data_IF_371768656255
#
_entry.id   IF_371768656255
#
_cell.length_a   1.000
_cell.length_b   1.000
_cell.length_c   1.000
_cell.angle_alpha   90.00
_cell.angle_beta   90.00
_cell.angle_gamma   90.00
#
_symmetry.space_group_name_H-M   'P 1'
#
loop_
_entity.id
_entity.type
_entity.pdbx_description
1 polymer ?
#
# COMPACT_ATOMS: atom_id res chain seq x y z
N UNK A 1 13.27 -58.73 39.47
CA UNK A 1 12.69 -57.73 40.15
C UNK A 1 13.28 -56.31 39.63
N UNK A 2 13.74 -56.29 38.50
CA UNK A 2 14.27 -55.03 38.14
C UNK A 2 13.40 -53.93 37.21
N UNK A 3 12.81 -54.52 37.33
CA UNK A 3 11.76 -53.85 35.36
C UNK A 3 10.65 -52.83 36.02
N UNK A 4 10.08 -52.73 37.46
CA UNK A 4 9.35 -51.78 37.55
C UNK A 4 9.67 -49.99 37.89
N UNK A 5 10.74 -50.18 38.58
CA UNK A 5 11.53 -48.80 38.44
C UNK A 5 11.54 -47.81 37.20
N UNK A 6 12.45 -48.51 36.42
CA UNK A 6 12.36 -47.58 34.97
C UNK A 6 11.35 -47.48 34.63
N UNK A 7 10.05 -48.26 34.20
CA UNK A 7 8.48 -47.65 33.81
C UNK A 7 8.28 -46.30 33.99
N UNK A 8 8.22 -46.41 35.40
CA UNK A 8 7.71 -44.96 36.14
C UNK A 8 8.77 -44.39 36.32
N UNK A 9 9.87 -44.49 35.77
CA UNK A 9 10.72 -43.15 35.99
C UNK A 9 10.51 -42.16 34.46
N UNK A 10 10.23 -43.01 33.21
CA UNK A 10 10.13 -43.20 31.57
C UNK A 10 8.90 -42.39 31.37
N UNK A 11 7.82 -42.74 32.17
CA UNK A 11 6.42 -42.01 32.49
C UNK A 11 6.19 -40.62 33.22
N UNK A 12 6.88 -40.10 34.18
CA UNK A 12 6.92 -38.66 34.63
C UNK A 12 8.10 -38.25 33.75
N UNK A 13 9.19 -38.43 33.08
CA UNK A 13 9.52 -37.30 32.25
C UNK A 13 8.73 -37.39 30.93
N UNK A 14 8.01 -38.31 30.39
CA UNK A 14 7.61 -37.62 29.25
C UNK A 14 6.14 -37.27 29.28
N UNK A 15 5.72 -37.01 30.80
CA UNK A 15 4.58 -36.05 30.87
C UNK A 15 4.75 -34.84 31.38
N UNK A 16 6.45 -34.35 31.72
CA UNK A 16 6.65 -33.52 32.21
C UNK A 16 7.31 -32.77 30.76
N UNK A 17 7.67 -33.07 29.98
CA UNK A 17 8.29 -33.01 28.80
C UNK A 17 7.06 -32.08 27.58
N UNK A 18 5.61 -32.99 27.55
CA UNK A 18 4.11 -32.70 26.90
C UNK A 18 3.99 -31.41 27.96
N UNK A 19 4.34 -31.39 28.80
CA UNK A 19 3.64 -30.37 29.65
C UNK A 19 4.14 -28.74 29.36
N UNK A 20 5.49 -28.95 29.07
CA UNK A 20 6.72 -28.14 28.68
C UNK A 20 5.56 -27.50 27.30
N UNK A 21 5.67 -28.15 26.49
CA UNK A 21 5.06 -27.66 25.43
C UNK A 21 4.03 -27.45 24.70
N UNK A 22 3.44 -27.47 25.94
CA UNK A 22 1.96 -26.56 25.78
C UNK A 22 2.03 -25.64 26.12
N UNK A 23 2.59 -25.25 27.03
CA UNK A 23 3.08 -23.56 27.88
C UNK A 23 3.27 -22.91 27.04
N UNK A 24 4.63 -23.81 26.23
CA UNK A 24 5.24 -22.50 25.09
C UNK A 24 4.22 -21.96 24.09
N UNK A 25 3.26 -22.81 23.45
CA UNK A 25 2.20 -22.45 22.35
C UNK A 25 1.41 -21.48 22.86
N UNK A 26 0.88 -21.12 23.98
CA UNK A 26 -0.25 -20.64 24.76
C UNK A 26 0.39 -18.71 24.61
N UNK A 27 1.74 -18.87 25.57
CA UNK A 27 2.23 -17.65 25.31
C UNK A 27 2.82 -17.08 24.05
N UNK A 28 3.17 -17.70 23.34
CA UNK A 28 3.26 -17.65 21.68
C UNK A 28 2.08 -16.82 21.13
N UNK A 29 0.68 -17.16 21.69
CA UNK A 29 -0.27 -16.66 20.88
C UNK A 29 -0.73 -15.63 21.77
N UNK A 30 -0.46 -15.28 22.53
CA UNK A 30 -1.02 -14.00 23.35
C UNK A 30 0.05 -12.80 22.81
N UNK A 31 1.32 -12.99 22.81
CA UNK A 31 2.16 -12.11 22.27
C UNK A 31 1.50 -11.60 21.14
N UNK A 32 1.10 -12.63 20.31
CA UNK A 32 0.83 -11.95 18.55
C UNK A 32 -0.44 -11.45 18.81
N UNK A 33 -1.58 -12.11 19.69
CA UNK A 33 -2.82 -11.08 19.38
C UNK A 33 -2.55 -9.68 20.14
N UNK A 34 -1.72 -9.78 20.59
CA UNK A 34 -1.36 -8.11 21.51
C UNK A 34 -0.23 -7.42 20.66
N UNK A 35 0.05 -8.04 19.51
CA UNK A 35 0.78 -7.43 18.31
C UNK A 35 -0.05 -6.82 17.32
N UNK A 36 -1.30 -7.28 17.17
CA UNK A 36 -1.97 -6.89 16.59
C UNK A 36 -3.34 -5.77 16.59
N UNK A 37 -3.24 -6.18 18.56
CA UNK A 37 -4.31 -5.12 18.73
C UNK A 37 -3.62 -3.99 18.76
N UNK A 38 -1.91 -3.86 18.97
CA UNK A 38 -1.76 -2.46 18.96
C UNK A 38 -1.94 -2.06 17.68
N UNK A 39 -1.71 -2.78 16.31
CA UNK A 39 -2.21 -2.25 14.98
C UNK A 39 -3.06 -2.33 14.91
N UNK A 40 -4.36 -2.18 15.98
CA UNK A 40 -5.54 -2.27 15.09
C UNK A 40 -6.19 -0.43 15.94
N UNK A 41 -5.23 -0.63 17.04
CA UNK A 41 -5.58 0.99 17.88
C UNK A 41 -6.45 2.06 16.98
N UNK A 42 -7.76 2.31 17.32
CA UNK A 42 -8.17 3.49 16.33
C UNK A 42 -7.18 4.88 16.71
N UNK A 43 -7.02 5.70 15.93
CA UNK A 43 -5.90 6.65 15.23
C UNK A 43 -6.69 7.82 15.99
N UNK A 44 -7.54 7.59 16.97
CA UNK A 44 -8.19 8.68 17.73
C UNK A 44 -9.89 8.22 17.70
N UNK A 45 -10.31 9.70 19.19
CA UNK A 45 -11.62 9.49 19.41
C UNK A 45 -12.81 10.56 18.67
N UNK A 46 -13.37 9.98 18.14
CA UNK A 46 -14.16 11.10 17.48
C UNK A 46 -15.46 11.31 18.65
N UNK A 47 -14.81 13.20 18.84
CA UNK A 47 -15.98 13.30 20.33
C UNK A 47 -17.35 14.47 19.20
N UNK A 48 -18.37 13.98 20.08
CA UNK A 48 -19.54 14.15 19.51
C UNK A 48 -19.88 15.65 19.84
N UNK A 49 -20.45 16.62 18.95
CA UNK A 49 -20.43 18.27 19.54
C UNK A 49 -21.08 18.46 20.88
N UNK A 50 -20.66 18.78 22.23
CA UNK A 50 -21.23 19.03 23.12
C UNK A 50 -21.05 18.00 24.50
N UNK A 51 -19.86 16.63 23.87
CA UNK A 51 -19.49 15.81 25.06
C UNK A 51 -17.69 16.14 25.32
N UNK A 52 -18.37 16.62 26.78
CA UNK A 52 -16.88 16.35 26.92
C UNK A 52 -15.26 15.25 26.71
N UNK A 53 -14.76 15.18 26.46
CA UNK A 53 -13.61 14.23 25.80
C UNK A 53 -13.25 13.98 26.85
N UNK A 54 -13.16 13.11 27.64
CA UNK A 54 -12.33 12.41 28.79
C UNK A 54 -10.55 12.45 28.47
N UNK A 55 -9.97 13.78 29.05
CA UNK A 55 -9.27 13.75 28.63
C UNK A 55 -8.26 12.39 29.58
N UNK A 56 -7.44 11.66 28.55
CA UNK A 56 -6.57 10.56 28.88
C UNK A 56 -5.99 10.26 27.40
N UNK A 57 -5.25 11.16 27.13
CA UNK A 57 -4.37 10.86 26.30
C UNK A 57 -3.42 12.58 26.06
N UNK A 58 -1.89 12.43 25.97
CA UNK A 58 -1.38 13.74 26.20
C UNK A 58 -1.79 14.25 24.52
N UNK A 59 -2.59 15.78 24.77
CA UNK A 59 -2.76 16.18 23.25
C UNK A 59 -1.07 16.77 23.07
N UNK A 60 -0.97 15.98 21.96
CA UNK A 60 0.13 16.64 20.59
C UNK A 60 -1.23 17.37 20.56
N UNK A 61 -1.48 19.02 20.18
CA UNK A 61 -1.82 19.35 19.49
C UNK A 61 -1.47 19.11 17.98
N UNK A 62 -2.35 18.33 17.47
CA UNK A 62 -2.42 17.87 15.68
C UNK A 62 -3.44 18.75 15.49
N UNK A 63 -3.33 20.27 15.99
CA UNK A 63 -4.17 20.73 14.19
C UNK A 63 -4.73 19.62 13.51
N UNK A 64 -6.08 19.75 13.12
CA UNK A 64 -6.57 19.04 11.90
C UNK A 64 -5.63 19.44 10.88
N UNK A 65 -4.63 18.28 10.61
CA UNK A 65 -4.15 18.23 9.21
C UNK A 65 -5.31 17.95 8.67
N UNK A 66 -6.20 18.79 8.17
CA UNK A 66 -6.94 18.64 7.23
C UNK A 66 -5.58 18.83 6.38
N UNK A 67 -5.57 16.91 5.59
CA UNK A 67 -4.62 16.89 4.26
C UNK A 67 -4.56 18.21 3.69
N UNK A 68 -3.13 18.55 4.50
CA UNK A 68 -2.95 19.74 2.88
C UNK A 68 -2.44 19.03 2.02
N UNK A 69 -3.48 18.94 1.24
CA UNK A 69 -2.93 18.79 -0.14
C UNK A 69 -1.86 19.44 -0.27
N UNK A 70 -0.53 19.27 0.15
CA UNK A 70 0.96 19.47 -0.37
C UNK A 70 0.56 20.10 -0.98
N UNK A 71 1.04 21.40 -1.39
CA UNK A 71 1.21 22.39 -2.94
C UNK A 71 2.91 21.90 -2.90
N UNK A 72 2.99 20.67 -2.66
CA UNK A 72 4.09 20.20 -3.21
C UNK A 72 3.38 20.24 -4.78
N UNK A 73 4.63 21.03 -5.41
CA UNK A 73 4.63 21.42 -6.63
C UNK A 73 4.31 20.09 -7.21
N UNK A 74 3.36 20.52 -8.20
CA UNK A 74 2.92 18.91 -9.12
C UNK A 74 3.95 18.41 -9.90
N UNK A 75 4.03 16.92 -9.69
CA UNK A 75 5.69 16.16 -10.17
C UNK A 75 4.89 15.33 -11.14
N UNK A 76 5.06 15.26 -12.53
CA UNK A 76 4.54 14.02 -13.30
C UNK A 76 5.36 13.07 -13.05
N UNK A 77 6.54 12.72 -12.56
CA UNK A 77 7.13 11.56 -11.91
C UNK A 77 6.63 11.35 -10.81
N UNK A 78 6.45 11.88 -9.84
CA UNK A 78 5.58 11.53 -8.65
C UNK A 78 4.17 10.87 -8.82
N UNK A 79 3.40 11.87 -9.72
CA UNK A 79 2.40 11.16 -9.93
C UNK A 79 2.33 10.04 -10.84
N UNK A 80 3.13 9.75 -12.13
CA UNK A 80 3.30 8.37 -12.85
C UNK A 80 4.00 7.54 -11.32
N UNK A 81 4.65 7.32 -10.59
CA UNK A 81 5.24 6.32 -9.25
C UNK A 81 3.81 6.06 -9.07
N UNK A 82 3.37 7.09 -8.70
CA UNK A 82 2.05 6.63 -6.96
C UNK A 82 1.12 5.89 -8.30
N UNK A 83 0.65 6.24 -9.45
CA UNK A 83 -0.64 5.97 -10.33
C UNK A 83 -0.85 4.86 -11.24
N UNK A 84 0.64 5.01 -11.92
CA UNK A 84 1.35 4.97 -13.37
C UNK A 84 1.70 3.57 -13.41
N UNK A 85 2.79 3.63 -12.65
CA UNK A 85 4.03 2.68 -12.24
C UNK A 85 3.85 1.33 -12.50
N UNK A 86 2.77 0.82 -11.70
CA UNK A 86 2.16 -0.51 -11.34
C UNK A 86 2.54 -1.20 -12.82
N UNK A 87 1.65 -0.29 -13.54
CA UNK A 87 0.93 -1.33 -15.18
C UNK A 87 2.33 -0.84 -16.21
N UNK A 88 2.55 0.67 -16.13
CA UNK A 88 3.72 0.39 -17.29
C UNK A 88 5.32 0.71 -16.89
N UNK A 89 5.35 0.06 -16.10
CA UNK A 89 6.72 -0.46 -15.49
C UNK A 89 6.71 -1.86 -15.57
N UNK A 90 5.56 -2.66 -15.57
CA UNK A 90 5.70 -4.20 -15.49
C UNK A 90 5.20 -4.87 -16.57
N UNK A 91 4.24 -3.74 -17.77
CA UNK A 91 3.65 -4.34 -18.79
C UNK A 91 2.38 -5.22 -18.72
N UNK A 92 1.72 -4.77 -16.88
CA UNK A 92 0.87 -5.52 -17.05
C UNK A 92 -0.50 -5.41 -18.15
N UNK A 93 -1.53 -6.35 -17.94
CA UNK A 93 -2.78 -6.26 -19.16
C UNK A 93 -2.14 -5.21 -20.24
N UNK A 94 -1.17 -5.65 -20.92
CA UNK A 94 -0.61 -4.81 -22.27
C UNK A 94 -0.58 -3.70 -22.31
N UNK A 95 -0.16 -3.23 -20.85
CA UNK A 95 0.49 -1.57 -20.61
C UNK A 95 1.74 -1.23 -21.38
N UNK A 96 1.67 -0.56 -22.46
CA UNK A 96 3.19 -0.30 -22.71
C UNK A 96 3.81 0.09 -21.63
N UNK A 97 5.26 -0.27 -21.93
CA UNK A 97 5.91 -0.14 -20.68
C UNK A 97 7.16 1.64 -21.20
N UNK A 98 7.08 2.45 -19.75
CA UNK A 98 7.98 3.04 -20.18
C UNK A 98 9.36 3.43 -20.61
N UNK A 99 9.90 2.18 -20.28
CA UNK A 99 11.32 1.86 -21.14
C UNK A 99 11.28 1.78 -22.55
N UNK A 100 10.12 1.52 -23.12
CA UNK A 100 10.01 0.88 -24.33
C UNK A 100 10.22 2.21 -25.29
N UNK A 101 10.76 3.31 -25.64
CA UNK A 101 10.54 4.16 -26.24
C UNK A 101 10.44 4.05 -27.74
N UNK A 102 11.16 3.11 -28.87
CA UNK A 102 10.38 2.66 -29.79
C UNK A 102 9.02 2.12 -29.96
N UNK A 103 8.24 1.87 -28.77
CA UNK A 103 6.98 1.75 -28.68
C UNK A 103 6.32 3.09 -29.35
N UNK A 104 6.74 3.92 -27.82
CA UNK A 104 5.92 5.25 -27.54
C UNK A 104 6.09 6.58 -28.84
N UNK A 105 7.50 6.26 -29.60
CA UNK A 105 7.97 6.99 -30.89
C UNK A 105 7.03 6.70 -32.06
N UNK A 106 6.77 5.40 -32.46
CA UNK A 106 6.19 5.09 -33.42
C UNK A 106 4.13 5.05 -33.05
N UNK A 107 3.80 5.04 -31.55
CA UNK A 107 2.56 5.93 -31.67
C UNK A 107 2.26 7.13 -31.46
N UNK A 108 3.25 7.51 -30.98
CA UNK A 108 3.42 9.27 -31.23
C UNK A 108 2.76 9.53 -32.80
N UNK A 109 4.04 8.98 -33.43
CA UNK A 109 3.43 9.28 -35.23
C UNK A 109 2.67 9.06 -35.43
N UNK A 110 2.08 7.63 -35.42
CA UNK A 110 0.58 7.23 -35.99
C UNK A 110 -0.33 7.71 -35.42
N UNK A 111 -0.40 8.04 -34.00
CA UNK A 111 -2.05 8.92 -33.55
C UNK A 111 -1.98 10.18 -33.17
N UNK A 112 -0.34 11.20 -32.79
CA UNK A 112 -0.71 12.11 -32.30
C UNK A 112 -0.06 12.10 -30.75
N UNK A 113 0.23 12.54 -30.03
CA UNK A 113 0.55 12.51 -27.94
C UNK A 113 -0.90 13.39 -27.62
N UNK A 114 -1.92 13.97 -28.83
CA UNK A 114 -2.94 14.52 -27.93
C UNK A 114 -3.97 13.51 -27.92
N UNK A 115 -3.94 12.30 -29.37
CA UNK A 115 -4.80 11.71 -28.62
C UNK A 115 -4.20 10.66 -27.78
N UNK A 116 -3.29 10.19 -27.25
CA UNK A 116 -2.78 9.38 -26.42
C UNK A 116 -3.07 9.93 -24.98
N UNK A 117 -2.88 11.62 -24.50
CA UNK A 117 -3.34 11.86 -24.01
C UNK A 117 -4.79 11.78 -23.95
N UNK A 118 -5.50 11.81 -24.68
CA UNK A 118 -7.39 11.94 -24.94
C UNK A 118 -7.48 10.32 -23.99
N UNK A 119 -6.81 8.93 -24.84
CA UNK A 119 -6.86 7.84 -24.38
C UNK A 119 -6.64 7.45 -23.17
N UNK A 120 -5.74 8.46 -22.20
CA UNK A 120 -5.11 8.33 -20.47
C UNK A 120 -6.17 9.25 -19.85
N UNK A 121 -6.75 9.76 -20.53
CA UNK A 121 -7.80 10.69 -19.43
C UNK A 121 -9.22 10.26 -19.54
N UNK A 122 -9.75 9.11 -20.63
CA UNK A 122 -10.90 8.70 -20.97
C UNK A 122 -10.64 7.25 -20.53
N UNK A 123 -9.58 6.42 -20.46
CA UNK A 123 -9.04 5.25 -20.35
C UNK A 123 -9.44 4.30 -21.93
N UNK A 124 -8.55 3.21 -22.03
CA UNK A 124 -8.69 2.77 -23.12
C UNK A 124 -8.09 1.49 -23.10
N UNK A 125 -8.88 0.32 -23.25
CA UNK A 125 -9.21 -1.22 -22.88
C UNK A 125 -8.79 -1.78 -21.55
N UNK A 126 -7.55 -2.33 -20.92
CA UNK A 126 -7.44 -2.46 -19.39
C UNK A 126 -7.16 -1.08 -18.46
N UNK A 127 -6.46 -0.02 -19.22
CA UNK A 127 -6.36 1.20 -18.65
C UNK A 127 -7.48 1.51 -18.52
N UNK A 128 -7.72 2.22 -16.86
CA UNK A 128 -9.19 3.07 -16.43
C UNK A 128 -8.76 4.54 -16.61
N UNK A 129 -9.90 5.59 -16.58
CA UNK A 129 -9.58 6.73 -16.54
C UNK A 129 -8.90 7.24 -16.01
N UNK A 130 -8.19 8.16 -15.91
CA UNK A 130 -6.61 8.40 -15.63
C UNK A 130 -5.78 8.09 -14.98
N UNK A 131 -5.23 6.82 -15.07
CA UNK A 131 -4.54 5.81 -14.29
C UNK A 131 -5.33 5.63 -13.19
N UNK A 132 -6.35 5.77 -12.61
CA UNK A 132 -7.28 5.85 -11.57
C UNK A 132 -6.69 7.26 -10.53
N UNK A 133 -6.20 8.16 -11.01
CA UNK A 133 -5.94 9.25 -10.81
C UNK A 133 -6.95 10.85 -10.56
N UNK A 134 -7.99 9.80 -9.69
CA UNK A 134 -9.59 10.92 -10.01
C UNK A 134 -9.18 12.52 -9.59
N UNK A 135 -8.04 12.85 -9.02
CA UNK A 135 -8.03 14.30 -8.75
C UNK A 135 -7.02 14.76 -9.41
N UNK A 136 -6.28 14.10 -10.19
CA UNK A 136 -5.50 14.69 -11.74
C UNK A 136 -6.36 15.73 -12.17
N UNK A 137 -5.77 16.50 -12.83
CA UNK A 137 -6.34 17.73 -13.92
C UNK A 137 -5.76 16.88 -14.83
N UNK A 138 -6.25 17.89 -16.33
CA UNK A 138 -6.07 16.76 -18.13
C UNK A 138 -4.59 17.33 -18.24
N UNK A 139 -4.50 18.55 -17.68
CA UNK A 139 -3.07 19.22 -17.81
C UNK A 139 -2.29 17.97 -17.27
N UNK A 140 -2.54 17.83 -15.54
CA UNK A 140 -1.34 16.99 -15.23
C UNK A 140 -1.37 15.52 -15.68
N UNK A 141 -2.12 15.51 -16.08
CA UNK A 141 -1.98 14.02 -17.26
C UNK A 141 -1.59 13.90 -18.51
N UNK A 142 -1.44 15.40 -18.78
CA UNK A 142 -0.61 15.08 -20.33
C UNK A 142 1.11 15.47 -19.84
N UNK A 143 1.13 15.91 -18.89
CA UNK A 143 2.39 16.19 -18.30
C UNK A 143 3.24 14.82 -17.25
N UNK A 144 1.93 13.84 -17.10
CA UNK A 144 2.32 12.47 -16.86
C UNK A 144 2.58 11.58 -18.45
N UNK A 145 1.87 11.79 -19.28
CA UNK A 145 1.89 11.19 -20.41
C UNK A 145 3.48 11.51 -21.28
N UNK A 146 3.35 13.06 -21.05
CA UNK A 146 4.86 13.51 -21.49
C UNK A 146 6.00 12.87 -21.10
N UNK A 147 5.94 12.94 -19.65
CA UNK A 147 6.94 12.38 -18.84
C UNK A 147 7.11 10.60 -19.26
N UNK A 148 6.03 10.13 -19.18
CA UNK A 148 5.86 8.46 -19.40
C UNK A 148 6.33 8.24 -21.00
N UNK A 149 6.07 8.95 -21.91
CA UNK A 149 6.65 8.71 -23.23
C UNK A 149 7.87 9.11 -23.48
N UNK A 150 8.51 9.94 -22.97
CA UNK A 150 9.67 10.71 -23.14
C UNK A 150 9.50 11.38 -24.03
N UNK A 151 8.20 12.10 -24.23
CA UNK A 151 8.23 13.22 -24.83
C UNK A 151 8.75 14.57 -25.01
N UNK A 152 8.77 15.09 -23.35
CA UNK A 152 9.34 15.85 -23.20
C UNK A 152 10.64 16.25 -22.73
N UNK A 153 11.28 15.80 -24.12
CA UNK A 153 12.86 14.93 -23.97
C UNK A 153 13.35 16.35 -25.59
N UNK A 154 12.21 16.14 -26.14
CA UNK A 154 12.33 16.45 -27.62
C UNK A 154 12.41 17.90 -27.94
#
# INVERSE_FOLDING_TARGET
MLNLGLKSRVAKIGLLVLGISIAGTVMAQSAREQQIAQRLQPVGSVCLAGEACAAGGSAATSTPAVAQASTAAFSAQGTYDQYCAMCHNTGMAGAPRREDAAHWTARIEEIGLGAIVTNAINGINAMPPRGMCATCTDEQISEVVEYLSGASAQ
#
